data_IF_601137933390
#
_entry.id   IF_601137933390
#
_cell.length_a   1.000
_cell.length_b   1.000
_cell.length_c   1.000
_cell.angle_alpha   90.00
_cell.angle_beta   90.00
_cell.angle_gamma   90.00
#
_symmetry.space_group_name_H-M   'P 1'
#
loop_
_entity.id
_entity.type
_entity.pdbx_description
1 polymer ?
#
# COMPACT_ATOMS: atom_id res chain seq x y z
N UNK A 1 1.34 -6.53 -30.43
CA UNK A 1 0.72 -5.49 -29.41
C UNK A 1 1.24 -5.65 -28.35
N UNK A 2 2.34 -4.30 -27.56
CA UNK A 2 2.36 -4.46 -26.48
C UNK A 2 1.48 -3.40 -25.95
N UNK A 3 0.87 -3.46 -24.75
CA UNK A 3 -0.17 -3.02 -24.25
C UNK A 3 0.29 -1.65 -23.33
N UNK A 4 0.69 -0.49 -23.47
CA UNK A 4 0.77 0.24 -22.48
C UNK A 4 0.40 0.16 -21.19
N UNK A 5 1.69 -0.61 -20.25
CA UNK A 5 1.15 -0.57 -19.04
C UNK A 5 1.72 0.57 -18.00
N UNK A 6 1.91 1.74 -18.47
CA UNK A 6 2.23 3.34 -17.88
C UNK A 6 1.09 3.48 -17.39
N UNK A 7 1.05 3.59 -15.82
CA UNK A 7 0.21 4.39 -15.46
C UNK A 7 0.30 5.54 -14.70
N UNK A 8 -0.30 6.70 -15.04
CA UNK A 8 -0.11 8.08 -14.67
C UNK A 8 -0.50 8.67 -13.39
N UNK A 9 -1.04 8.21 -12.40
CA UNK A 9 -1.30 8.57 -11.47
C UNK A 9 -1.66 7.18 -10.26
N UNK A 10 -1.31 7.24 -8.88
CA UNK A 10 -2.14 6.47 -8.13
C UNK A 10 -2.34 7.33 -7.25
N UNK A 11 -3.76 6.78 -6.63
CA UNK A 11 -4.36 6.82 -5.34
C UNK A 11 -5.15 5.76 -4.61
N UNK A 12 -4.41 5.70 -3.40
CA UNK A 12 -4.55 4.28 -2.61
C UNK A 12 -4.67 4.64 -1.08
N UNK A 13 -5.69 3.93 -0.61
CA UNK A 13 -5.72 3.87 0.66
C UNK A 13 -5.44 2.71 1.58
N UNK A 14 -5.00 3.01 2.46
CA UNK A 14 -4.25 2.15 3.73
C UNK A 14 -4.01 0.75 3.11
N UNK A 15 -2.71 1.48 2.53
CA UNK A 15 -2.20 -0.01 1.17
C UNK A 15 -0.98 -0.58 2.33
N UNK A 16 -1.01 -1.96 2.30
CA UNK A 16 0.04 -2.59 2.88
C UNK A 16 1.14 -2.83 1.98
N UNK A 17 2.34 -1.94 2.32
CA UNK A 17 3.63 -1.92 1.25
C UNK A 17 4.88 -2.60 1.92
N UNK A 18 4.95 -2.82 2.76
CA UNK A 18 6.48 -3.79 3.93
C UNK A 18 5.75 -5.28 4.71
N UNK A 19 5.72 -5.80 4.06
CA UNK A 19 5.13 -7.36 4.67
C UNK A 19 6.29 -8.13 5.67
N UNK A 20 7.48 -7.67 5.34
CA UNK A 20 8.10 -8.14 6.15
C UNK A 20 8.71 -6.95 7.46
N UNK A 21 8.41 -5.99 7.62
CA UNK A 21 8.31 -4.70 8.75
C UNK A 21 6.86 -4.66 8.71
N UNK A 22 5.99 -5.41 9.52
CA UNK A 22 4.60 -4.76 9.31
C UNK A 22 3.61 -4.57 10.46
N UNK A 23 4.82 -2.76 11.03
CA UNK A 23 4.40 -2.99 12.42
C UNK A 23 4.94 -3.45 13.59
N UNK A 24 4.75 -4.14 14.99
CA UNK A 24 5.41 -4.89 15.70
C UNK A 24 5.75 -6.06 15.12
N UNK A 25 5.21 -6.93 13.96
CA UNK A 25 5.30 -7.94 13.55
C UNK A 25 5.27 -8.50 12.28
N UNK A 26 6.40 -9.78 11.52
CA UNK A 26 5.77 -9.69 10.10
C UNK A 26 4.84 -9.54 9.64
N UNK A 27 3.91 -9.37 8.26
CA UNK A 27 2.86 -9.65 7.95
C UNK A 27 2.18 -11.21 8.21
N UNK A 28 3.18 -12.20 7.54
CA UNK A 28 2.78 -13.55 8.18
C UNK A 28 2.22 -14.38 9.27
N UNK A 29 2.74 -13.15 10.35
CA UNK A 29 2.89 -13.53 12.06
C UNK A 29 1.60 -13.11 12.47
N UNK A 30 0.79 -11.98 11.90
CA UNK A 30 -0.07 -11.21 12.44
C UNK A 30 -1.58 -12.09 12.77
N UNK A 31 -2.14 -11.46 13.62
CA UNK A 31 -3.63 -12.15 14.06
C UNK A 31 -5.34 -11.52 13.74
N UNK A 32 -5.04 -11.52 12.67
CA UNK A 32 -6.67 -10.82 12.22
C UNK A 32 -8.01 -11.66 11.94
N UNK A 33 -9.07 -11.62 13.17
CA UNK A 33 -10.21 -12.70 12.72
C UNK A 33 -10.89 -12.84 11.62
N UNK A 34 -10.60 -14.10 11.15
CA UNK A 34 -11.62 -14.36 9.80
C UNK A 34 -10.34 -14.50 8.47
N UNK A 35 -9.40 -14.03 9.00
CA UNK A 35 -7.45 -14.14 8.24
C UNK A 35 -6.56 -14.82 8.16
N UNK A 36 -6.25 -15.30 7.02
CA UNK A 36 -4.83 -16.18 7.15
C UNK A 36 -4.03 -15.67 6.06
N UNK A 37 -3.09 -14.95 6.57
CA UNK A 37 -2.22 -14.31 6.03
C UNK A 37 -1.57 -15.35 4.92
N UNK A 38 -1.15 -16.74 5.78
CA UNK A 38 -0.32 -17.91 5.11
C UNK A 38 -0.86 -18.14 3.60
N UNK A 39 -2.37 -17.82 3.53
CA UNK A 39 -3.04 -18.49 2.32
C UNK A 39 -2.82 -17.08 1.34
N UNK A 40 -2.47 -15.65 1.74
CA UNK A 40 -2.39 -14.50 1.17
C UNK A 40 -0.68 -15.10 0.10
N UNK A 41 0.28 -15.55 1.24
CA UNK A 41 1.58 -15.76 0.67
C UNK A 41 1.65 -16.85 0.07
N UNK A 42 0.90 -17.74 0.04
CA UNK A 42 0.81 -19.15 -0.53
C UNK A 42 -0.24 -19.73 -0.56
N UNK A 43 -1.01 -20.23 -2.03
CA UNK A 43 -2.15 -21.23 -1.86
C UNK A 43 -2.53 -22.23 -0.83
N UNK A 44 -1.67 -22.69 -0.81
CA UNK A 44 -1.54 -23.71 0.50
C UNK A 44 -1.53 -23.04 1.85
N UNK A 45 -1.45 -22.41 2.21
CA UNK A 45 -0.93 -21.49 3.43
C UNK A 45 0.55 -21.73 4.00
N UNK A 46 1.32 -21.64 5.14
CA UNK A 46 2.39 -22.03 5.43
C UNK A 46 2.82 -23.18 5.94
N UNK A 47 1.65 -24.17 5.71
CA UNK A 47 2.67 -26.09 6.21
C UNK A 47 3.19 -26.32 5.21
N UNK A 48 4.48 -27.10 6.04
CA UNK A 48 6.06 -27.00 4.81
C UNK A 48 6.88 -26.11 4.52
N UNK A 49 6.63 -24.27 4.72
CA UNK A 49 7.26 -23.85 4.06
C UNK A 49 8.52 -23.33 5.22
N UNK A 50 9.51 -23.31 4.71
CA UNK A 50 10.75 -22.64 5.74
C UNK A 50 10.88 -21.19 5.85
N UNK A 51 11.74 -21.48 6.49
CA UNK A 51 11.43 -19.60 7.23
C UNK A 51 12.55 -18.98 5.66
N UNK A 52 13.26 -19.14 5.16
CA UNK A 52 13.37 -18.34 3.77
C UNK A 52 13.10 -18.37 3.01
N UNK A 53 11.54 -19.61 2.62
CA UNK A 53 10.19 -19.18 1.52
C UNK A 53 9.53 -18.43 2.00
N UNK A 54 9.43 -18.18 3.25
CA UNK A 54 8.48 -17.23 3.60
C UNK A 54 8.83 -15.96 3.67
N UNK A 55 10.05 -15.82 4.22
CA UNK A 55 10.73 -14.24 3.73
C UNK A 55 11.39 -13.82 2.28
N UNK A 56 11.55 -14.67 1.66
CA UNK A 56 11.63 -14.50 0.28
C UNK A 56 10.23 -14.23 -0.17
N UNK A 57 9.27 -14.90 -0.13
CA UNK A 57 7.79 -14.29 -0.33
C UNK A 57 7.39 -13.21 0.13
N UNK A 58 7.12 -12.62 0.97
CA UNK A 58 7.44 -11.12 2.18
C UNK A 58 7.93 -10.18 0.70
N UNK A 59 8.98 -10.61 0.97
CA UNK A 59 10.18 -9.59 0.39
C UNK A 59 9.39 -9.33 -1.05
N UNK A 60 9.40 -10.27 -1.77
CA UNK A 60 8.64 -10.29 -3.41
C UNK A 60 7.06 -9.48 -3.38
N UNK A 61 6.40 -9.66 -2.54
CA UNK A 61 5.14 -8.72 -2.47
C UNK A 61 4.95 -7.56 -1.65
N UNK A 62 6.11 -7.15 -0.68
CA UNK A 62 6.77 -5.49 -0.47
C UNK A 62 6.79 -4.64 -1.13
N UNK A 63 5.81 -4.02 -2.00
CA UNK A 63 6.07 -2.41 -2.93
C UNK A 63 7.06 -1.26 -2.30
N UNK A 64 7.20 -1.50 -1.17
CA UNK A 64 8.05 -0.43 -0.67
C UNK A 64 9.69 -0.89 -0.61
N UNK A 65 10.14 -2.50 -0.71
CA UNK A 65 11.23 -2.75 -1.04
C UNK A 65 11.74 -3.31 -2.52
N UNK A 66 10.70 -3.32 -3.46
CA UNK A 66 10.53 -3.41 -4.99
C UNK A 66 11.46 -2.18 -5.52
N UNK A 67 11.89 -2.82 -6.23
CA UNK A 67 12.47 -2.01 -7.51
C UNK A 67 12.15 -0.62 -8.35
N UNK A 68 12.09 0.68 -8.22
CA UNK A 68 11.16 1.18 -9.17
C UNK A 68 11.41 2.11 -9.93
N UNK A 69 12.01 2.01 -10.68
CA UNK A 69 12.05 3.38 -11.88
C UNK A 69 11.05 4.02 -12.52
N UNK A 70 11.35 5.85 -12.09
CA UNK A 70 10.31 6.73 -13.02
C UNK A 70 8.86 6.07 -11.95
N UNK A 71 8.88 6.15 -11.00
CA UNK A 71 7.48 5.90 -10.40
C UNK A 71 6.54 7.13 -10.68
N UNK A 72 4.95 6.96 -10.67
CA UNK A 72 3.67 8.07 -11.12
C UNK A 72 3.83 8.75 -10.10
N UNK A 73 3.27 9.96 -9.71
CA UNK A 73 2.74 10.27 -8.57
C UNK A 73 1.65 9.84 -7.78
N UNK A 74 1.76 9.79 -6.28
CA UNK A 74 1.15 8.87 -5.73
C UNK A 74 0.60 9.74 -4.67
N UNK A 75 -0.95 9.30 -3.98
CA UNK A 75 -1.38 9.83 -3.47
C UNK A 75 -2.34 8.72 -2.28
N UNK A 76 -1.56 8.76 -1.19
CA UNK A 76 -2.11 7.81 -0.32
C UNK A 76 -2.29 8.47 1.19
N UNK A 77 -3.76 7.97 1.68
CA UNK A 77 -4.53 8.24 2.83
C UNK A 77 -4.52 6.86 3.72
N UNK A 78 -4.42 7.53 4.54
CA UNK A 78 -3.92 6.33 5.88
C UNK A 78 -4.49 6.67 7.06
N UNK A 79 -5.88 5.92 7.98
CA UNK A 79 -5.81 5.94 8.94
C UNK A 79 -4.80 5.88 10.39
N UNK A 80 -4.54 6.68 11.42
CA UNK A 80 -3.54 6.82 12.22
C UNK A 80 -3.39 5.28 13.38
N UNK A 81 -5.60 4.77 13.73
CA UNK A 81 -5.92 4.34 14.59
C UNK A 81 -6.11 3.05 13.68
N UNK A 82 -5.63 2.94 12.42
CA UNK A 82 -6.02 1.36 11.85
C UNK A 82 -5.51 0.02 11.89
N UNK A 83 -6.38 -0.73 12.72
CA UNK A 83 -5.87 -2.20 14.03
C UNK A 83 -5.19 -2.59 12.44
N UNK A 84 -5.29 -2.81 10.98
CA UNK A 84 -5.14 -3.83 10.46
C UNK A 84 -4.22 -3.17 9.81
N UNK A 85 -3.54 -2.44 9.37
CA UNK A 85 -2.88 -1.77 8.38
C UNK A 85 -2.07 -0.68 8.98
N UNK A 86 -0.57 -1.15 10.14
CA UNK A 86 -0.20 -0.35 10.65
C UNK A 86 -0.11 0.99 9.63
N UNK A 87 0.29 2.47 10.30
CA UNK A 87 0.06 3.47 10.00
C UNK A 87 1.19 3.86 8.77
N UNK A 88 2.40 3.35 9.62
CA UNK A 88 3.85 3.59 9.02
C UNK A 88 4.05 2.47 7.49
N UNK A 89 3.08 1.85 7.19
CA UNK A 89 3.32 0.99 5.86
C UNK A 89 2.97 2.52 5.09
N UNK A 90 2.70 3.41 4.89
CA UNK A 90 2.58 5.04 4.43
C UNK A 90 3.62 5.13 3.83
N UNK A 91 4.07 5.70 5.20
CA UNK A 91 5.55 6.69 4.95
C UNK A 91 6.74 5.53 4.76
N UNK A 92 6.36 4.13 5.09
CA UNK A 92 7.54 3.80 4.18
C UNK A 92 7.69 3.48 2.39
N UNK A 93 5.99 2.96 1.80
CA UNK A 93 6.01 3.20 0.62
C UNK A 93 6.33 4.80 -0.01
N UNK A 94 6.24 6.34 0.48
CA UNK A 94 5.82 7.21 0.42
C UNK A 94 7.75 7.65 0.20
N UNK A 95 8.58 7.03 1.32
CA UNK A 95 9.92 7.21 1.20
C UNK A 95 10.77 6.58 0.24
N UNK A 96 10.34 5.30 -0.24
CA UNK A 96 10.47 4.40 -1.20
C UNK A 96 10.52 4.76 -2.24
N UNK A 97 9.06 5.55 -2.99
CA UNK A 97 9.02 6.34 -3.96
C UNK A 97 9.72 7.68 -4.25
N UNK A 98 9.81 8.10 -3.11
CA UNK A 98 10.80 9.78 -3.18
C UNK A 98 12.51 9.55 -3.34
N UNK A 99 12.68 8.35 -2.68
CA UNK A 99 14.25 7.66 -3.09
C UNK A 99 14.20 7.21 -4.30
N UNK A 100 13.16 6.89 -5.47
CA UNK A 100 13.21 6.60 -7.07
C UNK A 100 13.19 8.07 -7.73
N UNK A 101 13.02 8.93 -7.00
CA UNK A 101 12.92 10.21 -7.52
C UNK A 101 11.18 10.58 -8.38
N UNK A 102 10.51 10.04 -7.35
CA UNK A 102 9.22 10.20 -7.81
C UNK A 102 8.13 11.28 -6.45
N UNK A 103 6.94 11.69 -6.60
CA UNK A 103 6.33 12.00 -5.64
C UNK A 103 5.19 11.21 -5.09
N UNK A 104 5.17 12.04 -3.58
CA UNK A 104 4.08 10.85 -2.72
C UNK A 104 3.70 11.66 -1.73
N UNK A 105 2.36 12.11 -2.01
CA UNK A 105 1.44 12.86 -0.71
C UNK A 105 1.01 11.89 0.04
N UNK A 106 1.11 11.86 1.33
CA UNK A 106 0.43 11.47 2.41
C UNK A 106 -0.45 11.97 3.23
N UNK A 107 -1.70 11.60 3.10
CA UNK A 107 -2.59 12.42 3.71
C UNK A 107 -3.09 11.12 5.04
N UNK A 108 -3.04 11.97 6.06
CA UNK A 108 -3.57 11.19 7.31
C UNK A 108 -4.86 11.22 7.62
N UNK A 109 -5.65 10.12 8.27
CA UNK A 109 -6.71 10.74 9.11
C UNK A 109 -6.74 10.20 10.40
N UNK A 110 -6.16 11.27 11.57
CA UNK A 110 -5.61 10.98 12.74
C UNK A 110 -6.61 10.03 14.12
N UNK A 111 -7.86 10.52 13.81
CA UNK A 111 -8.78 9.01 14.05
C UNK A 111 -9.01 7.67 13.54
N UNK A 112 -8.90 7.52 12.43
CA UNK A 112 -9.52 6.95 11.07
C UNK A 112 -8.96 5.79 11.36
N UNK A 113 -9.63 4.37 11.65
CA UNK A 113 -9.61 2.99 11.53
C UNK A 113 -9.54 2.62 10.39
N UNK A 114 -10.32 1.21 9.71
CA UNK A 114 -9.85 0.59 8.34
C UNK A 114 -11.49 -0.27 8.22
N UNK A 115 -12.36 0.96 7.82
CA UNK A 115 -11.72 2.33 6.98
C UNK A 115 -12.74 2.73 8.56
N UNK A 116 -12.91 4.39 8.52
CA UNK A 116 -13.30 5.26 9.19
C UNK A 116 -14.60 5.72 8.80
N UNK A 117 -15.72 6.34 9.20
CA UNK A 117 -17.28 6.30 9.10
C UNK A 117 -17.41 7.78 7.62
N UNK A 118 -16.46 8.74 8.17
CA UNK A 118 -16.32 9.65 5.90
C UNK A 118 -15.49 9.72 5.62
N UNK A 119 -14.73 8.11 5.55
CA UNK A 119 -13.78 8.01 4.12
C UNK A 119 -14.32 8.40 2.92
N UNK A 120 -15.51 8.51 2.83
CA UNK A 120 -16.17 9.02 1.55
C UNK A 120 -15.31 10.56 0.97
N UNK A 121 -15.09 11.66 2.29
CA UNK A 121 -14.88 12.78 2.15
C UNK A 121 -13.04 12.50 1.11
N UNK A 122 -12.50 11.76 2.02
CA UNK A 122 -11.18 11.22 1.73
C UNK A 122 -10.85 10.74 0.06
N UNK A 123 -11.85 9.84 -0.28
CA UNK A 123 -12.39 9.42 -1.75
C UNK A 123 -12.70 10.38 -2.69
N UNK A 124 -13.23 11.21 -1.88
CA UNK A 124 -13.47 12.69 -2.87
C UNK A 124 -12.53 13.62 -3.13
N UNK A 125 -11.56 14.02 -2.28
CA UNK A 125 -10.04 14.15 -2.37
C UNK A 125 -9.19 13.63 -3.29
N UNK A 126 -9.47 12.11 -3.05
CA UNK A 126 -8.44 11.61 -3.74
C UNK A 126 -8.69 11.42 -5.65
N UNK A 127 -10.06 11.49 -6.05
CA UNK A 127 -10.69 11.95 -7.11
C UNK A 127 -10.57 13.29 -7.48
N UNK A 128 -10.08 14.30 -6.87
CA UNK A 128 -10.07 15.88 -7.59
C UNK A 128 -8.56 15.32 -7.79
N UNK A 129 -7.90 15.24 -6.93
CA UNK A 129 -6.24 15.03 -7.00
C UNK A 129 -5.90 14.37 -8.11
N UNK A 130 -6.64 12.99 -8.60
CA UNK A 130 -6.54 12.16 -9.56
C UNK A 130 -6.81 13.00 -11.18
N UNK A 131 -7.96 13.88 -10.85
CA UNK A 131 -8.48 14.85 -11.88
C UNK A 131 -6.82 16.04 -12.32
N UNK A 132 -6.51 16.57 -11.25
CA UNK A 132 -5.37 17.12 -11.46
C UNK A 132 -4.54 16.63 -12.17
N UNK A 133 -3.91 15.57 -11.15
CA UNK A 133 -2.91 14.83 -11.91
C UNK A 133 -3.06 14.42 -13.31
N UNK A 134 -4.03 13.82 -13.88
CA UNK A 134 -4.30 13.52 -15.10
C UNK A 134 -4.58 14.65 -16.36
N UNK A 135 -4.72 15.72 -15.84
CA UNK A 135 -5.09 17.11 -16.91
C UNK A 135 -6.31 17.24 -16.67
N UNK A 136 -7.32 18.18 -16.55
CA UNK A 136 -8.56 18.49 -16.93
C UNK A 136 -8.78 18.01 -18.19
N UNK A 137 -9.27 16.82 -18.51
CA UNK A 137 -9.28 17.13 -19.84
C UNK A 137 -10.60 18.14 -20.10
N UNK A 138 -10.24 18.95 -20.97
CA UNK A 138 -11.91 19.73 -21.36
C UNK A 138 -12.70 19.26 -21.61
N UNK A 139 -13.82 19.73 -21.01
CA UNK A 139 -14.86 18.91 -22.10
C UNK A 139 -15.11 19.30 -23.53
#
# INVERSE_FOLDING_TARGET
RRWATDVAAVAVLFPPTDLVEYGSARFDQIQVEGFDPGRLLFRDGLDGKSEAEILEKLKALSPARLPVSTPPPFMIVQGKKDPIVPWEQAEKLAAALRRAGGTATVQYHETGGHPWPDIHKDIGDMACWLDEMLGAVPA
#
